data_IF_514145688385
#
_entry.id   IF_514145688385
#
_cell.length_a   1.000
_cell.length_b   1.000
_cell.length_c   1.000
_cell.angle_alpha   90.00
_cell.angle_beta   90.00
_cell.angle_gamma   90.00
#
_symmetry.space_group_name_H-M   'P 1'
#
loop_
_entity.id
_entity.type
_entity.pdbx_description
1 polymer ?
#
# COMPACT_ATOMS: atom_id res chain seq x y z
N UNK A 1 -57.42 -25.81 -18.02
CA UNK A 1 -56.44 -26.64 -18.16
C UNK A 1 -55.38 -25.80 -17.26
N UNK A 2 -54.89 -26.67 -16.44
CA UNK A 2 -53.22 -26.46 -15.62
C UNK A 2 -53.51 -25.21 -14.01
N UNK A 3 -53.86 -25.81 -13.04
CA UNK A 3 -53.44 -25.62 -11.34
C UNK A 3 -51.90 -25.36 -11.46
N UNK A 4 -51.53 -24.02 -10.60
CA UNK A 4 -50.60 -24.18 -9.79
C UNK A 4 -50.68 -22.99 -8.91
N UNK A 5 -50.98 -23.47 -7.33
CA UNK A 5 -51.06 -22.70 -5.96
C UNK A 5 -49.41 -22.69 -6.17
N UNK A 6 -48.49 -21.79 -4.64
CA UNK A 6 -48.68 -22.48 -3.51
C UNK A 6 -47.84 -21.01 -2.81
N UNK A 7 -48.63 -20.15 -1.75
CA UNK A 7 -48.24 -19.80 -0.66
C UNK A 7 -46.64 -19.14 -0.25
N UNK A 8 -47.20 -18.02 0.13
CA UNK A 8 -46.45 -17.34 1.72
C UNK A 8 -46.68 -16.58 1.96
N UNK A 9 -47.48 -16.58 3.18
CA UNK A 9 -47.56 -15.42 4.67
C UNK A 9 -46.12 -15.26 5.23
N UNK A 10 -45.82 -14.43 5.84
CA UNK A 10 -45.27 -13.88 6.92
C UNK A 10 -45.23 -12.52 7.02
N UNK A 11 -45.96 -11.84 7.96
CA UNK A 11 -45.58 -10.42 8.41
C UNK A 11 -44.14 -10.46 9.32
N UNK A 12 -43.17 -9.68 8.78
CA UNK A 12 -41.66 -9.20 9.83
C UNK A 12 -41.71 -7.63 9.80
N UNK A 13 -42.34 -6.90 11.12
CA UNK A 13 -41.73 -6.18 11.68
C UNK A 13 -40.95 -5.51 11.13
N UNK A 14 -41.29 -3.79 11.34
CA UNK A 14 -40.56 -2.68 11.19
C UNK A 14 -39.23 -2.63 11.73
N UNK A 15 -38.45 -1.82 11.05
CA UNK A 15 -36.87 -1.57 11.50
C UNK A 15 -36.72 -0.37 11.35
N UNK A 16 -36.76 0.87 11.59
CA UNK A 16 -36.22 2.19 11.53
C UNK A 16 -34.73 1.88 11.01
N UNK A 17 -34.51 1.22 9.25
CA UNK A 17 -33.03 1.46 8.52
C UNK A 17 -32.51 2.57 8.78
N UNK A 18 -31.95 3.70 10.07
CA UNK A 18 -31.45 4.86 9.84
C UNK A 18 -29.96 4.19 9.19
N UNK A 19 -29.65 4.02 8.11
CA UNK A 19 -28.47 3.90 7.40
C UNK A 19 -27.52 5.02 8.03
N UNK A 20 -26.72 4.29 9.18
CA UNK A 20 -25.48 5.25 9.66
C UNK A 20 -24.91 5.06 8.25
N UNK A 21 -24.29 6.34 8.00
CA UNK A 21 -23.51 7.13 7.34
C UNK A 21 -22.79 7.38 8.22
N UNK A 22 -21.85 6.14 7.75
CA UNK A 22 -20.45 5.94 8.02
C UNK A 22 -19.73 7.15 7.67
N UNK A 23 -19.64 7.67 8.43
CA UNK A 23 -18.72 8.79 8.27
C UNK A 23 -17.55 8.84 8.08
N UNK A 24 -17.49 9.17 6.58
CA UNK A 24 -16.53 9.42 5.42
C UNK A 24 -15.27 10.15 6.63
N UNK A 25 -14.07 9.45 6.88
CA UNK A 25 -12.83 10.08 8.00
C UNK A 25 -13.20 11.49 7.50
N UNK A 26 -12.53 12.44 7.64
CA UNK A 26 -12.53 13.92 7.75
C UNK A 26 -11.92 13.90 6.24
N UNK A 27 -12.02 14.24 5.43
CA UNK A 27 -11.24 14.71 4.24
C UNK A 27 -9.84 15.66 4.65
N UNK A 28 -9.07 14.72 5.12
CA UNK A 28 -8.01 15.42 5.46
C UNK A 28 -7.55 16.85 4.81
N UNK A 29 -7.06 17.96 4.95
CA UNK A 29 -7.50 18.47 3.58
C UNK A 29 -5.97 18.23 3.05
N UNK A 30 -6.23 18.58 2.18
CA UNK A 30 -5.13 17.90 0.87
C UNK A 30 -3.66 18.74 0.58
N UNK A 31 -3.84 19.68 1.51
CA UNK A 31 -2.50 20.55 1.37
C UNK A 31 -2.22 20.91 2.54
N UNK A 32 -2.72 20.44 3.89
CA UNK A 32 -1.89 20.19 5.03
C UNK A 32 -1.40 18.61 4.93
N UNK A 33 -2.04 18.01 4.81
CA UNK A 33 -1.83 16.65 4.29
C UNK A 33 -0.25 16.33 3.73
N UNK A 34 -0.12 17.31 1.92
CA UNK A 34 0.83 17.16 1.49
C UNK A 34 2.29 18.08 2.31
N UNK A 35 1.66 18.65 3.56
CA UNK A 35 3.16 18.96 4.50
C UNK A 35 3.42 18.29 5.81
N UNK A 36 2.77 17.03 5.85
CA UNK A 36 2.44 16.07 7.20
C UNK A 36 3.04 14.88 6.52
N UNK A 37 4.13 14.09 7.22
CA UNK A 37 4.77 13.25 6.66
C UNK A 37 4.08 11.98 7.20
N UNK A 38 3.50 12.23 8.12
CA UNK A 38 2.81 10.95 8.30
C UNK A 38 1.50 10.68 7.63
N UNK A 39 0.94 11.31 6.95
CA UNK A 39 -0.71 11.79 6.11
C UNK A 39 0.36 11.37 4.83
N UNK A 40 1.38 12.12 4.26
CA UNK A 40 1.95 11.83 2.89
C UNK A 40 2.42 10.55 2.82
N UNK A 41 2.93 10.01 3.79
CA UNK A 41 3.68 8.84 3.74
C UNK A 41 2.65 7.76 3.74
N UNK A 42 1.86 7.66 4.59
CA UNK A 42 0.35 6.65 4.38
C UNK A 42 -0.10 6.51 3.13
N UNK A 43 -0.32 7.93 2.55
CA UNK A 43 -0.84 8.10 1.37
C UNK A 43 -0.45 7.35 0.01
N UNK A 44 1.05 7.79 0.13
CA UNK A 44 2.37 7.29 -0.07
C UNK A 44 2.39 5.94 -0.55
N UNK A 45 2.12 5.21 0.64
CA UNK A 45 1.98 3.81 0.70
C UNK A 45 1.28 3.34 -0.14
N UNK A 46 0.14 3.50 0.08
CA UNK A 46 -1.57 3.09 -0.40
C UNK A 46 -1.71 3.47 -1.94
N UNK A 47 -0.72 4.30 -2.00
CA UNK A 47 -0.82 4.02 -3.87
C UNK A 47 0.51 4.19 -4.66
N UNK A 48 1.15 3.58 -3.91
CA UNK A 48 2.46 3.06 -4.88
C UNK A 48 3.18 1.81 -4.54
N UNK A 49 2.91 1.41 -3.55
CA UNK A 49 2.80 -0.18 -3.34
C UNK A 49 3.45 -1.14 -3.78
N UNK A 50 2.51 -1.40 -4.97
CA UNK A 50 2.27 -2.17 -5.97
C UNK A 50 3.55 -1.90 -7.19
N UNK A 51 3.41 -0.23 -7.64
CA UNK A 51 4.57 0.39 -8.69
C UNK A 51 6.34 0.19 -7.96
N UNK A 52 6.29 0.27 -6.86
CA UNK A 52 7.20 0.11 -6.00
C UNK A 52 8.31 -1.08 -5.44
N UNK A 53 6.98 -1.92 -5.39
CA UNK A 53 6.91 -3.41 -5.38
C UNK A 53 7.88 -4.23 -6.85
N UNK A 54 7.01 -3.80 -7.89
CA UNK A 54 7.76 -3.98 -8.96
C UNK A 54 8.93 -3.09 -9.53
N UNK A 55 9.32 -2.09 -8.87
CA UNK A 55 10.53 -1.38 -9.17
C UNK A 55 11.37 -2.14 -8.30
N UNK A 56 11.25 -2.82 -7.45
CA UNK A 56 12.65 -3.51 -6.23
C UNK A 56 12.79 -4.62 -7.14
N UNK A 57 11.66 -5.35 -7.52
CA UNK A 57 11.81 -7.20 -8.16
C UNK A 57 13.04 -6.58 -9.65
N UNK A 58 12.45 -5.77 -10.75
CA UNK A 58 13.43 -5.54 -11.39
C UNK A 58 14.85 -5.02 -11.43
N UNK A 59 14.97 -4.68 -10.26
CA UNK A 59 16.59 -4.98 -9.47
C UNK A 59 17.15 -6.31 -9.17
N UNK A 60 16.37 -7.21 -9.43
CA UNK A 60 17.36 -8.91 -8.91
C UNK A 60 17.68 -8.94 -10.18
N UNK A 61 18.99 -9.59 -10.39
CA UNK A 61 19.51 -10.34 -11.48
C UNK A 61 19.14 -11.39 -11.55
N UNK A 62 18.41 -12.24 -10.23
CA UNK A 62 17.98 -13.86 -10.44
C UNK A 62 16.46 -13.84 -9.72
N UNK A 63 16.25 -14.73 -8.69
CA UNK A 63 15.08 -14.04 -8.13
C UNK A 63 15.21 -13.15 -6.88
N UNK A 64 13.48 -13.07 -6.61
CA UNK A 64 13.06 -12.36 -5.16
C UNK A 64 12.49 -13.00 -4.49
N UNK A 65 12.47 -13.04 -2.90
CA UNK A 65 11.65 -13.71 -2.39
C UNK A 65 11.41 -13.02 -1.52
N UNK A 66 9.72 -12.68 -1.15
CA UNK A 66 9.13 -11.55 -0.38
C UNK A 66 8.96 -12.46 0.85
N UNK A 67 9.32 -11.60 1.95
CA UNK A 67 9.05 -12.41 3.55
C UNK A 67 8.01 -11.50 4.43
N UNK A 68 7.38 -10.86 3.98
CA UNK A 68 5.92 -10.20 4.40
C UNK A 68 4.74 -10.92 4.67
N UNK A 69 4.04 -11.38 5.50
CA UNK A 69 2.77 -11.52 5.26
C UNK A 69 1.65 -11.45 4.88
N UNK A 70 0.72 -11.43 4.82
CA UNK A 70 -0.55 -10.74 4.28
C UNK A 70 -1.03 -8.97 5.25
N UNK A 71 -0.29 -9.48 6.73
CA UNK A 71 -0.96 -8.36 7.42
C UNK A 71 0.24 -6.97 7.85
N UNK A 72 1.49 -7.83 6.89
CA UNK A 72 2.36 -6.89 7.16
C UNK A 72 2.64 -5.77 6.08
N UNK A 73 3.08 -4.36 6.37
CA UNK A 73 3.30 -4.01 5.03
C UNK A 73 4.69 -4.05 4.45
N UNK A 74 4.66 -4.08 3.42
CA UNK A 74 5.67 -4.31 2.53
C UNK A 74 6.90 -3.32 2.56
N UNK A 75 6.64 -1.97 2.88
CA UNK A 75 7.41 -0.43 3.28
C UNK A 75 6.87 -0.63 4.49
N UNK A 76 7.66 -0.15 5.78
CA UNK A 76 7.53 -0.21 7.28
C UNK A 76 7.63 1.19 7.35
N UNK A 77 8.69 1.65 6.67
CA UNK A 77 9.33 3.00 7.06
C UNK A 77 9.30 3.80 5.93
N UNK A 78 9.06 5.48 5.78
CA UNK A 78 9.05 6.08 5.03
C UNK A 78 9.91 7.73 5.45
N UNK A 79 10.36 8.46 4.68
CA UNK A 79 10.94 10.07 4.87
C UNK A 79 10.74 11.15 4.10
N UNK A 80 10.72 11.82 4.30
CA UNK A 80 10.88 12.83 2.81
C UNK A 80 11.88 12.99 2.29
N UNK A 81 11.80 12.65 0.46
CA UNK A 81 13.62 13.29 0.26
C UNK A 81 13.29 14.42 -0.22
N UNK A 82 12.54 15.13 -0.71
CA UNK A 82 11.68 16.56 -0.95
C UNK A 82 11.03 16.97 -0.75
N UNK A 83 10.24 17.54 0.43
CA UNK A 83 9.05 17.76 0.26
C UNK A 83 8.65 18.68 -0.23
N UNK A 84 9.11 19.99 -0.35
CA UNK A 84 8.43 21.09 -1.46
C UNK A 84 7.93 20.41 -2.59
N UNK A 85 8.93 19.42 -3.47
CA UNK A 85 8.61 18.72 -4.66
C UNK A 85 7.68 17.69 -4.47
N UNK A 86 6.89 17.31 -3.32
CA UNK A 86 6.48 15.98 -2.44
C UNK A 86 7.05 15.03 -3.03
N UNK A 87 7.99 14.55 -2.63
CA UNK A 87 8.86 13.30 -2.63
C UNK A 87 9.39 12.89 -1.57
N UNK A 88 8.85 11.61 -1.54
CA UNK A 88 8.88 10.69 -0.14
C UNK A 88 9.54 9.29 -0.89
N UNK A 89 10.24 8.92 0.65
CA UNK A 89 11.17 7.67 0.21
C UNK A 89 10.63 6.84 0.86
N UNK A 90 9.55 5.47 0.33
CA UNK A 90 9.28 4.24 0.87
C UNK A 90 10.24 3.15 1.47
N UNK A 91 10.45 2.87 2.28
CA UNK A 91 11.64 2.24 2.46
C UNK A 91 11.45 0.49 3.33
N UNK A 92 11.32 -0.43 3.04
CA UNK A 92 11.13 -1.88 3.61
C UNK A 92 12.54 -2.77 3.46
N UNK A 93 12.38 -4.01 3.93
CA UNK A 93 13.59 -4.96 4.65
C UNK A 93 12.86 -6.13 4.48
N UNK A 94 11.40 -6.42 4.04
CA UNK A 94 10.91 -7.77 3.73
C UNK A 94 11.10 -8.02 2.05
N UNK A 95 12.30 -8.61 1.92
CA UNK A 95 12.35 -9.16 1.10
C UNK A 95 13.95 -9.80 1.28
N UNK A 96 14.42 -10.46 -0.05
CA UNK A 96 15.53 -11.41 -0.19
C UNK A 96 15.71 -11.66 -1.67
N UNK A 97 17.54 -11.29 -2.13
CA UNK A 97 17.55 -11.34 -3.36
C UNK A 97 18.43 -12.43 -3.38
N UNK A 98 18.09 -13.57 -4.41
CA UNK A 98 19.16 -14.91 -4.98
C UNK A 98 20.31 -14.24 -5.56
N UNK A 99 21.49 -14.93 -5.34
CA UNK A 99 22.39 -15.22 -6.21
C UNK A 99 22.36 -16.00 -6.85
N UNK A 100 23.61 -16.24 -7.84
CA UNK A 100 24.37 -17.42 -9.01
C UNK A 100 24.36 -18.58 -8.35
N UNK A 101 24.22 -18.60 -6.84
CA UNK A 101 24.51 -20.37 -6.53
C UNK A 101 23.21 -20.79 -5.53
N UNK A 102 21.81 -19.94 -6.29
CA UNK A 102 20.40 -19.88 -5.12
C UNK A 102 20.48 -19.64 -4.07
N UNK A 103 21.34 -18.90 -3.03
CA UNK A 103 21.52 -18.63 -1.94
C UNK A 103 20.57 -17.22 -1.93
N UNK A 104 19.86 -16.95 -0.64
CA UNK A 104 19.18 -15.55 -0.80
C UNK A 104 20.03 -15.03 0.23
N UNK A 105 20.09 -13.32 0.06
CA UNK A 105 20.23 -12.76 1.23
C UNK A 105 19.30 -11.52 1.38
N UNK A 106 19.47 -11.52 2.70
CA UNK A 106 18.26 -10.17 3.05
C UNK A 106 18.76 -8.67 2.52
N UNK A 107 17.44 -8.14 2.01
CA UNK A 107 18.35 -6.36 1.10
C UNK A 107 17.40 -5.64 1.86
N UNK A 108 18.02 -4.10 2.03
CA UNK A 108 17.04 -3.01 2.74
C UNK A 108 16.87 -2.64 1.03
N UNK A 109 15.84 -2.15 0.31
CA UNK A 109 15.02 -1.83 -0.90
C UNK A 109 14.45 -0.17 -0.35
N UNK A 110 14.59 0.75 -1.20
CA UNK A 110 14.31 2.49 -0.85
C UNK A 110 13.57 2.35 -2.44
N UNK A 111 11.90 2.95 -2.45
CA UNK A 111 11.50 3.47 -3.94
C UNK A 111 11.30 4.79 -3.26
N UNK A 112 11.52 5.70 -4.45
CA UNK A 112 11.03 7.40 -4.00
C UNK A 112 9.50 7.37 -5.17
N UNK A 113 8.97 8.27 -4.03
CA UNK A 113 7.51 7.91 -5.01
C UNK A 113 7.91 9.80 -5.00
N UNK A 114 6.77 10.46 -6.39
CA UNK A 114 6.15 11.98 -6.36
C UNK A 114 4.49 12.13 -5.96
N UNK A 115 4.34 13.21 -6.07
CA UNK A 115 2.88 13.45 -6.21
C UNK A 115 3.10 14.58 -6.68
N UNK A 116 2.31 14.80 -8.18
CA UNK A 116 1.65 15.70 -8.64
C UNK A 116 0.28 16.18 -9.22
N UNK A 117 0.15 17.03 -8.54
CA UNK A 117 -1.62 17.30 -8.14
C UNK A 117 -1.97 15.96 -7.82
N UNK A 118 -2.89 15.23 -8.06
CA UNK A 118 -3.41 14.22 -8.02
C UNK A 118 -2.86 12.91 -8.17
N UNK A 119 -2.11 13.26 -9.17
CA UNK A 119 -1.26 11.70 -9.61
C UNK A 119 -0.14 11.64 -8.93
N UNK A 120 0.28 9.95 -8.75
CA UNK A 120 1.76 9.48 -8.22
C UNK A 120 2.41 9.04 -9.19
N UNK A 121 3.48 8.99 -8.91
CA UNK A 121 4.71 8.55 -10.03
C UNK A 121 6.01 7.97 -8.37
N UNK A 122 6.52 6.52 -9.58
CA UNK A 122 7.46 6.32 -8.71
C UNK A 122 8.67 6.81 -9.90
N UNK A 123 9.80 7.16 -8.91
CA UNK A 123 10.68 7.93 -9.76
C UNK A 123 12.07 7.15 -9.73
N UNK A 124 11.93 6.16 -8.99
CA UNK A 124 12.87 5.34 -8.73
C UNK A 124 12.93 4.28 -7.54
N UNK A 125 13.96 2.78 -7.84
CA UNK A 125 14.29 2.26 -6.90
C UNK A 125 15.24 1.85 -6.76
N UNK A 126 16.44 1.45 -5.20
CA UNK A 126 17.22 1.03 -4.69
C UNK A 126 17.19 0.14 -3.80
N UNK A 127 18.60 -0.86 -3.91
CA UNK A 127 18.57 -2.10 -3.02
C UNK A 127 19.96 -1.81 -2.39
N UNK A 128 20.16 -2.42 -1.19
CA UNK A 128 21.68 -2.62 -0.55
C UNK A 128 21.46 -3.93 0.19
N UNK A 129 22.49 -4.49 0.31
CA UNK A 129 22.32 -6.30 1.52
C UNK A 129 22.12 -5.28 3.13
N UNK A 130 21.30 -6.12 3.65
CA UNK A 130 21.07 -5.82 5.25
C UNK A 130 19.66 -5.95 5.54
N UNK A 131 19.47 -5.57 6.92
CA UNK A 131 18.05 -5.06 7.08
C UNK A 131 17.81 -3.86 8.03
N UNK A 132 16.74 -3.53 8.28
CA UNK A 132 16.93 -2.44 9.15
C UNK A 132 17.28 -2.71 10.25
N UNK A 133 17.62 -1.69 11.14
CA UNK A 133 17.77 -1.75 12.53
C UNK A 133 16.48 -1.55 13.32
N UNK A 134 16.24 -1.73 14.32
CA UNK A 134 15.18 -1.88 14.95
C UNK A 134 14.84 -0.75 15.74
#
# INVERSE_FOLDING_TARGET
>A
MVIAAVVGLSQCMGGDDKAAKVDQPPKLDDAACAKDLQCFGEKALIHNTAQCKQAVEKLAKHDVKWTDTLLDSKFSRYRWRNQDKRIATLIGDKAQFQNGFGAYTKIIYECDVQQTGDKWAVLGARVKEGSLAD
#
